data_IF_757706517958
#
_entry.id   IF_757706517958
#
_cell.length_a   1.000
_cell.length_b   1.000
_cell.length_c   1.000
_cell.angle_alpha   90.00
_cell.angle_beta   90.00
_cell.angle_gamma   90.00
#
_symmetry.space_group_name_H-M   'P 1'
#
loop_
_entity.id
_entity.type
_entity.pdbx_description
1 polymer ?
#
# COMPACT_ATOMS: atom_id res chain seq x y z
N UNK A 1 1.83 13.37 -12.86
CA UNK A 1 0.36 13.96 -12.26
C UNK A 1 0.72 15.14 -13.07
N UNK A 2 -0.33 16.05 -13.58
CA UNK A 2 -0.76 17.77 -14.19
C UNK A 2 -1.06 18.27 -12.56
N UNK A 3 -0.65 18.83 -11.89
CA UNK A 3 -1.04 19.59 -10.53
C UNK A 3 -1.98 20.82 -10.93
N UNK A 4 -1.79 21.21 -12.31
CA UNK A 4 -2.82 22.44 -12.58
C UNK A 4 -4.82 22.06 -12.00
N UNK A 5 -5.31 20.66 -11.62
CA UNK A 5 -6.25 21.18 -10.98
C UNK A 5 -6.68 21.37 -9.77
N UNK A 6 -5.49 21.33 -8.97
CA UNK A 6 -5.21 21.64 -7.31
C UNK A 6 -5.29 23.62 -7.58
N UNK A 7 -5.49 24.03 -8.50
CA UNK A 7 -5.72 25.88 -8.28
C UNK A 7 -6.45 26.13 -9.17
N UNK A 8 -7.56 25.27 -9.42
CA UNK A 8 -8.45 25.76 -10.40
C UNK A 8 -9.84 26.57 -8.88
N UNK A 9 -9.52 25.31 -7.77
CA UNK A 9 -10.66 26.12 -6.97
C UNK A 9 -9.71 26.50 -5.83
N UNK A 10 -10.22 27.16 -4.90
CA UNK A 10 -9.95 27.40 -3.24
C UNK A 10 -10.94 27.65 -2.45
N UNK A 11 -10.79 27.18 -0.93
CA UNK A 11 -11.19 27.97 -0.07
C UNK A 11 -11.13 29.39 0.15
N UNK A 12 -12.37 30.05 0.54
CA UNK A 12 -12.38 31.40 0.96
C UNK A 12 -13.17 31.44 2.20
N UNK A 13 -12.68 32.34 3.21
CA UNK A 13 -13.55 32.88 4.82
C UNK A 13 -13.70 34.38 4.68
N UNK A 14 -14.87 34.97 4.96
CA UNK A 14 -14.47 36.61 5.37
C UNK A 14 -13.12 37.18 6.25
N UNK A 15 -13.51 36.21 7.23
CA UNK A 15 -12.79 36.39 8.61
C UNK A 15 -11.75 35.85 9.22
N UNK A 16 -11.68 34.39 9.51
CA UNK A 16 -11.08 33.42 10.05
C UNK A 16 -11.48 31.99 9.61
N UNK A 17 -10.55 30.64 9.51
CA UNK A 17 -11.11 29.43 9.49
C UNK A 17 -9.88 28.68 9.97
N UNK A 18 -10.20 27.60 10.69
CA UNK A 18 -9.23 26.92 11.02
C UNK A 18 -9.27 25.64 10.57
N UNK A 19 -8.35 24.48 9.75
CA UNK A 19 -7.93 22.96 10.30
C UNK A 19 -7.64 22.46 11.17
N UNK A 20 -8.17 21.37 11.43
CA UNK A 20 -7.54 20.29 12.19
C UNK A 20 -6.75 19.05 11.63
N UNK A 21 -5.76 19.03 11.35
CA UNK A 21 -5.33 17.62 11.12
C UNK A 21 -5.34 16.73 11.94
N UNK A 22 -5.54 15.54 12.39
CA UNK A 22 -6.66 14.74 13.59
C UNK A 22 -5.73 13.68 13.23
N UNK A 23 -5.59 12.51 14.28
CA UNK A 23 -4.55 11.38 13.98
C UNK A 23 -3.36 11.50 13.17
N UNK A 24 -2.70 12.25 13.45
CA UNK A 24 -1.49 12.57 13.23
C UNK A 24 -0.46 11.90 14.43
N UNK A 25 1.11 11.28 13.87
CA UNK A 25 1.52 11.07 15.42
C UNK A 25 2.85 12.34 15.59
N UNK A 26 2.93 12.32 17.09
CA UNK A 26 3.62 12.98 17.41
C UNK A 26 5.17 13.16 17.27
N UNK A 27 5.28 14.49 16.39
CA UNK A 27 6.78 15.04 16.06
C UNK A 27 6.29 15.87 14.98
N UNK A 28 7.76 16.08 14.08
CA UNK A 28 7.93 17.06 13.43
C UNK A 28 7.24 16.94 11.83
N UNK A 29 6.98 17.71 11.36
CA UNK A 29 6.34 17.89 10.18
C UNK A 29 6.65 19.19 9.06
N UNK A 30 6.58 18.74 7.78
CA UNK A 30 6.87 20.21 6.92
C UNK A 30 5.16 20.22 6.49
N UNK A 31 4.61 21.20 6.45
CA UNK A 31 3.39 21.85 6.46
C UNK A 31 3.59 22.56 4.87
N UNK A 32 2.71 22.13 4.12
CA UNK A 32 3.06 22.62 2.31
C UNK A 32 1.60 23.30 1.84
N UNK A 33 1.94 25.02 2.21
CA UNK A 33 0.14 25.72 1.81
C UNK A 33 0.42 26.10 0.67
N UNK A 34 -0.69 25.71 -0.19
CA UNK A 34 -0.78 26.12 -1.48
C UNK A 34 -1.32 26.94 -2.10
N UNK A 35 -1.28 28.32 -2.60
CA UNK A 35 -1.87 29.58 -2.88
C UNK A 35 -1.86 29.62 -4.65
N UNK A 36 -2.84 30.20 -5.12
CA UNK A 36 -2.87 30.73 -6.04
C UNK A 36 -4.21 31.57 -6.20
N UNK A 37 -3.78 32.90 -6.17
CA UNK A 37 -5.19 34.20 -6.85
C UNK A 37 -5.59 33.93 -7.68
N UNK A 38 -6.90 33.61 -7.63
CA UNK A 38 -8.19 32.83 -8.91
C UNK A 38 -9.17 34.14 -8.73
N UNK A 39 -9.16 34.93 -7.84
CA UNK A 39 -10.39 35.68 -7.93
C UNK A 39 -10.02 36.85 -8.48
N UNK A 40 -9.17 37.78 -7.63
CA UNK A 40 -8.76 38.94 -8.37
C UNK A 40 -7.87 38.61 -9.56
N UNK A 41 -8.60 39.19 -11.18
CA UNK A 41 -8.00 39.24 -11.96
C UNK A 41 -7.29 40.39 -12.61
N UNK A 42 -6.04 39.83 -12.95
CA UNK A 42 -5.27 40.93 -13.62
C UNK A 42 -6.31 41.70 -14.71
N UNK A 43 -7.09 42.08 -15.13
CA UNK A 43 -7.48 42.48 -16.41
C UNK A 43 -8.12 43.61 -15.65
N UNK A 44 -8.02 44.80 -16.96
CA UNK A 44 -8.30 46.75 -16.91
C UNK A 44 -9.93 46.58 -15.71
N UNK A 45 -10.12 46.17 -14.94
CA UNK A 45 -11.08 46.16 -14.30
C UNK A 45 -11.34 46.67 -13.13
N UNK A 46 -12.35 47.43 -12.19
CA UNK A 46 -11.90 47.50 -10.61
C UNK A 46 -11.93 46.54 -10.30
N UNK A 47 -12.01 45.11 -10.24
CA UNK A 47 -11.33 44.31 -9.37
C UNK A 47 -10.39 44.04 -9.36
N UNK A 48 -9.82 43.84 -10.12
CA UNK A 48 -8.17 43.79 -10.65
C UNK A 48 -6.79 44.59 -9.18
N UNK A 49 -7.78 45.51 -8.63
CA UNK A 49 -6.95 46.85 -7.35
C UNK A 49 -7.22 45.43 -6.02
N UNK A 50 -8.11 44.93 -5.97
CA UNK A 50 -8.14 43.85 -4.98
C UNK A 50 -7.27 43.51 -4.53
N UNK A 51 -6.92 43.26 -3.04
CA UNK A 51 -5.74 42.63 -1.74
C UNK A 51 -6.31 42.08 -1.10
N UNK A 52 -5.47 40.71 -1.22
CA UNK A 52 -6.49 39.44 0.03
C UNK A 52 -5.19 39.70 0.73
N UNK A 53 -4.98 39.94 2.27
CA UNK A 53 -4.03 40.08 2.83
C UNK A 53 -4.51 39.36 4.46
N UNK A 54 -3.56 38.44 4.78
CA UNK A 54 -4.19 37.73 5.78
C UNK A 54 -3.11 37.02 6.53
N UNK A 55 -2.58 36.63 7.90
CA UNK A 55 -2.25 35.81 8.70
C UNK A 55 -2.40 34.64 8.57
N UNK A 56 -1.07 33.62 8.32
CA UNK A 56 -0.92 32.08 8.95
C UNK A 56 -0.82 31.84 10.07
N UNK A 57 -1.35 31.17 10.68
CA UNK A 57 -1.04 30.88 12.41
C UNK A 57 -0.95 29.15 12.42
N UNK A 58 0.04 28.35 12.82
CA UNK A 58 0.33 26.88 13.16
C UNK A 58 0.81 26.66 14.26
N UNK A 59 0.02 25.66 14.47
CA UNK A 59 0.00 25.52 16.19
C UNK A 59 -0.18 26.80 17.40
N UNK A 60 -1.12 27.22 16.68
CA UNK A 60 -1.24 29.13 17.82
C UNK A 60 -0.32 29.92 17.51
N UNK A 61 1.50 29.67 16.51
CA UNK A 61 2.55 30.22 16.41
C UNK A 61 1.89 31.25 14.75
N UNK A 62 2.32 32.49 14.53
CA UNK A 62 2.73 33.53 14.00
C UNK A 62 3.54 33.12 12.58
N UNK A 63 3.04 32.42 11.96
CA UNK A 63 4.04 32.05 10.81
C UNK A 63 3.76 32.62 9.43
N UNK A 64 3.09 33.60 9.34
CA UNK A 64 3.29 34.59 8.25
C UNK A 64 2.23 35.72 8.51
N UNK A 65 2.68 37.07 8.79
CA UNK A 65 2.00 38.37 9.13
C UNK A 65 1.75 38.40 7.61
N UNK A 66 0.77 39.60 7.76
CA UNK A 66 0.67 40.33 6.20
C UNK A 66 0.67 39.62 4.66
N UNK A 67 -0.28 38.51 4.86
CA UNK A 67 0.59 37.25 3.63
C UNK A 67 -0.19 37.96 2.38
N UNK A 68 0.24 38.47 1.33
CA UNK A 68 -0.25 38.39 0.35
C UNK A 68 -0.40 38.14 -0.80
N UNK A 69 -0.56 37.02 -1.17
CA UNK A 69 -0.90 36.11 -2.16
C UNK A 69 0.16 36.78 -4.39
N UNK A 70 -0.50 37.60 -4.35
CA UNK A 70 -0.25 38.19 -5.62
C UNK A 70 1.12 39.04 -5.59
N UNK A 71 1.68 39.54 -4.35
CA UNK A 71 2.85 40.07 -4.32
C UNK A 71 3.75 38.65 -4.20
N UNK A 72 3.44 37.51 -3.24
CA UNK A 72 4.32 36.33 -3.22
C UNK A 72 4.37 35.44 -4.33
N UNK A 73 3.41 35.25 -5.35
CA UNK A 73 3.73 34.70 -6.48
C UNK A 73 4.07 35.73 -7.60
N UNK A 74 3.99 36.99 -7.07
CA UNK A 74 4.63 38.51 -8.57
C UNK A 74 3.65 38.39 -9.50
N UNK A 75 2.10 38.16 -9.21
CA UNK A 75 1.18 38.12 -10.32
C UNK A 75 -0.20 36.98 -10.17
N UNK A 76 -1.08 37.50 -11.03
CA UNK A 76 -2.44 36.67 -10.40
C UNK A 76 -1.97 35.61 -11.27
N UNK A 77 -3.38 34.57 -10.66
CA UNK A 77 -2.84 33.04 -11.11
C UNK A 77 -1.66 32.32 -11.56
N UNK A 78 -1.13 32.93 -10.66
CA UNK A 78 0.53 31.92 -10.24
C UNK A 78 0.56 31.41 -9.32
N UNK A 79 1.15 30.54 -9.17
CA UNK A 79 1.23 29.54 -7.78
C UNK A 79 1.93 29.92 -7.04
N UNK A 80 1.75 30.19 -5.82
CA UNK A 80 2.88 30.14 -4.42
C UNK A 80 2.85 28.71 -3.70
N UNK A 81 3.93 28.02 -3.40
CA UNK A 81 4.31 27.38 -2.02
C UNK A 81 4.71 27.81 -1.25
N UNK A 82 4.35 27.78 0.42
CA UNK A 82 4.97 28.06 1.42
C UNK A 82 5.20 26.71 2.42
N UNK A 83 6.12 26.64 2.62
CA UNK A 83 6.51 25.59 3.66
C UNK A 83 7.02 26.13 4.79
N UNK A 84 6.51 25.64 5.61
CA UNK A 84 6.40 25.59 7.56
C UNK A 84 6.62 24.47 7.98
N UNK A 85 7.54 24.47 9.19
CA UNK A 85 8.31 23.21 9.61
C UNK A 85 6.91 23.63 11.19
N UNK A 86 6.70 22.43 11.33
CA UNK A 86 4.97 22.33 12.41
C UNK A 86 5.97 21.13 13.64
N UNK A 87 5.33 21.45 14.88
CA UNK A 87 5.81 20.02 15.64
C UNK A 87 3.97 19.76 16.35
N UNK A 88 3.71 18.79 15.75
CA UNK A 88 2.81 18.12 16.12
C UNK A 88 2.68 17.48 17.64
N UNK A 89 1.47 17.66 18.66
CA UNK A 89 1.36 17.29 19.85
C UNK A 89 -0.05 16.87 19.78
N UNK A 90 -0.23 15.80 20.82
CA UNK A 90 -1.67 15.32 21.29
C UNK A 90 -2.50 14.77 19.24
N UNK A 91 -1.21 14.30 18.78
CA UNK A 91 -2.03 13.91 17.77
C UNK A 91 -2.99 14.76 16.72
N UNK A 92 -2.68 16.29 16.93
CA UNK A 92 -3.38 16.91 16.77
C UNK A 92 -2.74 18.32 16.01
N UNK A 93 -3.12 18.73 14.54
CA UNK A 93 -2.18 19.77 13.87
C UNK A 93 -3.32 20.78 13.64
N UNK A 94 -3.13 22.11 14.10
CA UNK A 94 -3.91 23.24 13.95
C UNK A 94 -3.08 23.94 12.73
N UNK A 95 -3.76 24.79 12.10
CA UNK A 95 -3.45 25.97 10.93
C UNK A 95 -4.81 26.58 10.61
N UNK A 96 -4.24 28.05 11.22
CA UNK A 96 -5.23 28.74 11.24
C UNK A 96 -5.24 30.12 10.44
N UNK A 97 -6.36 30.24 9.82
CA UNK A 97 -6.00 31.77 8.73
C UNK A 97 -6.68 32.57 9.11
N UNK A 98 -6.34 33.98 9.30
CA UNK A 98 -6.97 35.05 10.13
C UNK A 98 -7.02 36.39 8.95
N UNK A 99 -8.26 37.22 9.29
CA UNK A 99 -7.81 38.12 8.25
C UNK A 99 -8.16 39.45 9.63
N UNK A 100 -7.13 40.23 9.20
CA UNK A 100 -6.85 41.21 10.52
C UNK A 100 -7.34 42.65 10.31
N UNK A 101 -8.10 42.61 9.02
CA UNK A 101 -8.99 44.09 8.66
C UNK A 101 -7.93 44.74 7.74
N UNK A 102 -6.91 43.94 6.79
CA UNK A 102 -6.05 44.74 5.99
C UNK A 102 -6.34 44.24 4.54
N UNK A 103 -5.92 44.98 3.69
CA UNK A 103 -6.32 44.52 2.20
C UNK A 103 -7.79 45.54 2.04
N UNK A 104 -8.45 45.19 1.06
CA UNK A 104 -9.58 45.31 0.30
C UNK A 104 -10.67 44.76 0.94
N UNK A 105 -11.63 45.81 1.47
CA UNK A 105 -12.97 45.07 2.26
C UNK A 105 -14.27 45.24 1.39
N UNK A 106 -14.03 45.41 -0.15
CA UNK A 106 -15.14 45.64 -0.69
C UNK A 106 -15.22 44.83 -2.51
N UNK A 107 -13.92 43.88 -2.54
CA UNK A 107 -13.55 43.38 -3.46
C UNK A 107 -13.46 42.68 -3.31
N UNK A 108 -13.48 40.34 -3.88
CA UNK A 108 -14.54 41.47 -5.39
C UNK A 108 -16.08 41.45 -4.89
N UNK A 109 -16.06 41.22 -3.95
CA UNK A 109 -17.92 41.64 -3.14
C UNK A 109 -17.40 42.20 -1.74
N UNK A 110 -18.33 43.10 -1.27
CA UNK A 110 -18.33 43.46 0.20
C UNK A 110 -18.42 42.16 1.17
N UNK A 111 -18.06 42.40 1.95
CA UNK A 111 -17.60 41.01 3.27
C UNK A 111 -16.76 39.75 2.62
N UNK A 112 -16.50 39.41 1.44
CA UNK A 112 -15.86 39.02 0.69
C UNK A 112 -14.46 39.06 0.79
N UNK A 113 -13.16 39.08 1.62
CA UNK A 113 -12.16 39.28 2.30
C UNK A 113 -11.84 39.15 3.01
N UNK A 114 -11.04 38.42 2.88
CA UNK A 114 -10.33 36.92 4.03
C UNK A 114 -9.36 35.95 3.50
N UNK A 115 -9.07 35.17 3.88
CA UNK A 115 -7.77 33.80 3.68
C UNK A 115 -8.15 33.22 2.37
N UNK A 116 -7.74 33.37 1.47
CA UNK A 116 -7.73 32.46 0.16
C UNK A 116 -6.73 30.85 -0.31
N UNK A 117 -7.21 30.08 -0.10
CA UNK A 117 -6.45 28.59 0.11
C UNK A 117 -6.95 27.61 -1.41
N UNK A 118 -5.73 27.49 -1.91
CA UNK A 118 -6.07 26.07 -2.74
C UNK A 118 -5.85 24.58 -2.27
N UNK A 119 -4.68 24.48 -1.51
CA UNK A 119 -4.62 23.20 -1.30
C UNK A 119 -3.27 23.28 -0.15
N UNK A 120 -3.69 22.06 1.00
CA UNK A 120 -2.65 22.24 2.20
C UNK A 120 -1.90 20.69 2.10
N UNK A 121 -0.90 20.21 2.11
CA UNK A 121 -0.24 19.34 2.00
C UNK A 121 0.67 18.70 3.46
N UNK A 122 0.24 17.78 4.14
CA UNK A 122 1.24 17.68 5.60
C UNK A 122 2.15 16.60 5.13
N UNK A 123 3.28 17.16 5.05
CA UNK A 123 4.42 15.74 5.51
C UNK A 123 5.16 15.36 6.49
N UNK A 124 5.30 14.32 7.15
CA UNK A 124 5.66 13.73 8.21
C UNK A 124 7.39 13.48 8.03
N UNK A 125 8.57 14.41 8.81
CA UNK A 125 9.72 14.31 8.44
C UNK A 125 10.25 12.81 8.61
N UNK A 126 9.81 11.85 9.73
CA UNK A 126 10.44 10.73 9.62
C UNK A 126 9.99 9.98 9.00
N UNK A 127 8.90 10.09 8.28
CA UNK A 127 7.91 9.10 7.43
C UNK A 127 8.78 8.13 6.15
N UNK A 128 9.76 9.14 5.34
CA UNK A 128 10.71 8.27 4.44
C UNK A 128 11.51 7.25 5.35
N UNK A 129 12.32 7.87 6.80
CA UNK A 129 13.40 6.94 7.19
C UNK A 129 12.49 5.74 8.03
N UNK A 130 11.38 5.80 8.67
CA UNK A 130 10.54 4.84 9.31
C UNK A 130 9.88 3.64 8.17
N UNK A 131 9.54 4.32 7.20
CA UNK A 131 9.16 3.39 5.90
C UNK A 131 10.23 2.61 5.27
N UNK A 132 11.75 3.57 5.04
CA UNK A 132 12.63 2.48 4.77
C UNK A 132 12.91 1.88 5.59
N UNK A 133 13.27 1.52 6.66
CA UNK A 133 13.75 0.94 8.45
C UNK A 133 12.39 -0.19 8.13
N UNK A 134 11.46 -0.21 8.49
CA UNK A 134 10.27 -1.10 7.81
C UNK A 134 10.35 -1.73 7.05
N UNK A 135 10.81 -1.45 5.47
CA UNK A 135 10.60 -2.36 4.28
C UNK A 135 11.78 -3.24 4.38
N UNK A 136 12.77 -2.22 4.89
CA UNK A 136 14.27 -3.55 4.81
C UNK A 136 13.94 -4.39 5.43
N UNK A 137 13.51 -4.13 6.93
CA UNK A 137 13.41 -5.10 8.25
C UNK A 137 12.44 -6.27 7.95
N UNK A 138 11.51 -6.23 6.70
CA UNK A 138 10.10 -6.93 6.69
C UNK A 138 10.80 -7.85 5.10
N UNK A 139 11.32 -7.32 4.67
CA UNK A 139 12.13 -7.73 3.09
C UNK A 139 13.21 -8.73 3.59
N UNK A 140 14.17 -8.58 4.74
CA UNK A 140 14.88 -9.31 4.91
C UNK A 140 14.28 -10.62 6.12
N UNK A 141 13.51 -10.32 6.81
CA UNK A 141 12.95 -11.13 7.65
C UNK A 141 11.90 -12.24 6.94
N UNK A 142 11.36 -11.81 5.35
CA UNK A 142 10.56 -12.74 4.75
C UNK A 142 11.38 -13.28 3.98
N UNK A 143 12.82 -12.90 3.58
CA UNK A 143 13.65 -13.67 2.70
C UNK A 143 14.34 -14.78 3.69
N UNK A 144 14.41 -14.40 4.72
CA UNK A 144 15.23 -15.52 5.92
C UNK A 144 14.07 -16.54 6.06
N UNK A 145 12.72 -16.55 6.09
CA UNK A 145 12.01 -17.35 6.53
C UNK A 145 11.83 -18.43 5.69
N UNK A 146 11.42 -17.59 4.05
CA UNK A 146 11.89 -18.38 2.40
C UNK A 146 13.06 -18.99 2.45
N UNK A 147 14.20 -18.82 2.75
CA UNK A 147 15.49 -19.58 2.88
C UNK A 147 14.89 -20.78 3.31
N UNK A 148 14.62 -20.76 4.98
CA UNK A 148 14.36 -21.80 5.51
C UNK A 148 13.44 -22.70 5.57
N UNK A 149 12.57 -22.16 4.88
CA UNK A 149 10.99 -23.39 4.22
C UNK A 149 11.94 -23.87 3.23
N UNK A 150 12.49 -23.28 2.15
CA UNK A 150 13.59 -23.60 1.06
C UNK A 150 13.96 -24.78 1.50
N UNK A 151 15.26 -24.40 2.41
CA UNK A 151 15.67 -26.04 2.72
C UNK A 151 15.54 -26.91 3.19
N UNK A 152 14.01 -26.65 4.35
CA UNK A 152 12.95 -27.85 4.59
C UNK A 152 12.71 -28.81 3.60
N UNK A 153 12.71 -28.27 2.29
CA UNK A 153 11.45 -29.12 1.00
C UNK A 153 12.62 -29.74 0.98
N UNK A 154 13.59 -28.95 0.60
CA UNK A 154 14.81 -29.68 -0.72
C UNK A 154 15.28 -30.63 0.49
N UNK A 155 15.50 -30.93 1.75
CA UNK A 155 15.95 -31.98 2.72
C UNK A 155 14.50 -33.21 2.28
N UNK A 156 13.43 -32.92 2.50
CA UNK A 156 12.24 -33.55 2.31
C UNK A 156 12.33 -34.51 0.57
N UNK A 157 12.33 -33.70 0.21
CA UNK A 157 12.38 -34.01 -1.38
C UNK A 157 13.44 -35.48 -1.74
N UNK A 158 14.87 -35.14 -1.19
CA UNK A 158 16.24 -35.85 -0.84
C UNK A 158 15.45 -37.04 0.00
N UNK A 159 14.48 -37.13 1.00
CA UNK A 159 14.57 -38.35 2.11
C UNK A 159 13.22 -38.86 1.15
N UNK A 160 11.96 -38.79 0.64
CA UNK A 160 11.51 -39.43 -0.15
C UNK A 160 11.94 -40.43 -1.32
N UNK A 161 12.98 -39.26 -2.06
CA UNK A 161 14.00 -39.99 -3.14
C UNK A 161 14.85 -41.41 -2.64
N UNK A 162 15.21 -40.56 -1.40
CA UNK A 162 15.93 -42.17 -0.69
C UNK A 162 15.42 -43.76 -0.51
N UNK A 163 13.72 -42.88 0.06
CA UNK A 163 13.02 -44.34 0.75
C UNK A 163 12.42 -45.17 -0.75
N UNK A 164 12.33 -43.98 -1.68
CA UNK A 164 11.84 -44.94 -3.16
C UNK A 164 12.84 -45.56 -3.63
N UNK A 165 14.11 -45.31 -3.62
CA UNK A 165 15.42 -46.09 -3.90
C UNK A 165 15.32 -47.46 -3.04
N UNK A 166 15.27 -47.50 -1.72
CA UNK A 166 15.10 -48.59 -0.96
C UNK A 166 13.97 -48.88 -1.17
N UNK A 167 12.87 -49.02 -1.40
CA UNK A 167 11.52 -49.64 -1.61
C UNK A 167 11.81 -50.35 -3.10
N UNK A 168 12.64 -49.60 -4.46
CA UNK A 168 12.79 -50.07 -5.47
C UNK A 168 13.67 -51.49 -5.03
N UNK A 169 14.97 -51.53 -4.41
CA UNK A 169 16.33 -52.40 -4.45
C UNK A 169 15.42 -53.46 -3.54
N UNK A 170 14.42 -53.28 -2.59
CA UNK A 170 13.81 -54.47 -1.62
C UNK A 170 13.10 -55.00 -2.47
N UNK A 171 11.97 -54.44 -3.34
CA UNK A 171 11.14 -54.96 -4.22
C UNK A 171 11.71 -56.17 -4.98
N UNK A 172 12.84 -55.51 -6.24
CA UNK A 172 13.88 -56.12 -6.66
C UNK A 172 14.33 -57.13 -6.43
N UNK A 173 14.63 -57.18 -4.87
CA UNK A 173 15.61 -58.27 -3.99
C UNK A 173 14.50 -59.36 -3.68
N UNK A 174 13.13 -58.86 -3.61
CA UNK A 174 12.09 -59.81 -3.38
C UNK A 174 11.71 -60.70 -4.28
N UNK A 175 11.80 -60.11 -5.38
CA UNK A 175 11.15 -60.42 -6.99
C UNK A 175 12.00 -61.77 -7.22
N UNK A 176 13.39 -61.21 -7.14
CA UNK A 176 14.77 -62.19 -7.69
C UNK A 176 14.59 -63.38 -6.63
N UNK A 177 14.18 -63.55 -5.25
CA UNK A 177 13.83 -64.59 -4.22
C UNK A 177 12.94 -65.27 -4.67
N UNK A 178 11.78 -64.62 -5.06
CA UNK A 178 10.70 -65.76 -5.40
C UNK A 178 11.02 -66.16 -6.70
N UNK A 179 11.74 -65.53 -7.72
CA UNK A 179 12.28 -66.46 -8.77
C UNK A 179 12.84 -67.77 -8.57
N UNK A 180 13.55 -67.48 -8.02
CA UNK A 180 14.79 -68.28 -6.69
C UNK A 180 13.98 -69.68 -6.76
N UNK A 181 12.83 -69.29 -5.74
CA UNK A 181 11.90 -70.73 -4.88
C UNK A 181 11.31 -70.69 -6.08
N UNK A 182 10.72 -70.25 -7.14
CA UNK A 182 9.65 -71.20 -8.45
C UNK A 182 10.46 -72.02 -9.07
N UNK A 183 11.63 -71.90 -9.50
CA UNK A 183 12.75 -72.32 -10.16
C UNK A 183 13.50 -73.57 -9.14
N UNK A 184 13.16 -73.61 -7.85
CA UNK A 184 13.67 -74.45 -6.65
C UNK A 184 12.74 -75.24 -6.42
N UNK A 185 11.32 -74.86 -6.31
CA UNK A 185 9.53 -75.52 -6.37
C UNK A 185 9.80 -76.08 -7.86
N UNK A 186 10.27 -75.81 -8.99
CA UNK A 186 9.91 -76.51 -10.14
C UNK A 186 10.88 -77.49 -10.39
N UNK A 187 12.11 -77.51 -9.78
CA UNK A 187 13.32 -78.71 -10.02
C UNK A 187 12.92 -79.85 -8.77
N UNK A 188 11.94 -79.36 -7.78
CA UNK A 188 11.26 -80.45 -7.12
C UNK A 188 9.81 -80.81 -7.93
N UNK A 189 9.56 -79.79 -8.45
CA UNK A 189 8.02 -80.47 -9.19
C UNK A 189 8.27 -81.50 -10.49
N UNK A 190 9.61 -81.32 -11.33
CA UNK A 190 10.21 -81.88 -12.07
C UNK A 190 10.57 -83.65 -11.78
N UNK A 191 10.68 -83.44 -10.81
CA UNK A 191 10.72 -84.91 -9.82
C UNK A 191 9.15 -85.20 -9.30
N UNK A 192 7.95 -84.40 -9.33
CA UNK A 192 7.31 -84.97 -9.26
C UNK A 192 5.69 -83.92 -9.60
N UNK A 193 5.46 -84.37 -10.93
CA UNK A 193 3.73 -85.00 -11.09
C UNK A 193 3.60 -84.72 -12.70
N UNK A 194 2.77 -85.91 -12.88
CA UNK A 194 1.28 -85.94 -13.98
C UNK A 194 0.45 -84.60 -13.40
N UNK A 195 -0.27 -83.83 -14.46
CA UNK A 195 -1.90 -83.78 -14.55
C UNK A 195 -2.64 -83.00 -13.78
N UNK A 196 -2.75 -81.65 -14.84
CA UNK A 196 -4.30 -80.73 -15.14
C UNK A 196 -5.24 -80.64 -13.87
N UNK A 197 -5.69 -79.47 -13.37
CA UNK A 197 -6.53 -77.94 -14.54
C UNK A 197 -6.95 -77.10 -13.09
N UNK A 198 -6.62 -75.70 -13.34
CA UNK A 198 -7.55 -74.88 -14.03
C UNK A 198 -9.31 -74.25 -13.42
N UNK A 199 -9.45 -73.53 -13.50
CA UNK A 199 -10.70 -72.59 -12.87
C UNK A 199 -10.59 -71.63 -12.03
N UNK A 200 -11.44 -70.30 -12.06
CA UNK A 200 -11.43 -68.99 -12.75
C UNK A 200 -12.60 -67.79 -12.32
N UNK A 201 -12.42 -66.80 -12.83
CA UNK A 201 -12.62 -65.13 -12.26
C UNK A 201 -14.05 -64.87 -12.08
N UNK A 202 -14.31 -63.93 -11.71
CA UNK A 202 -15.14 -62.92 -11.87
C UNK A 202 -15.56 -61.60 -10.90
N UNK A 203 -15.57 -59.97 -11.57
CA UNK A 203 -15.53 -58.92 -11.10
C UNK A 203 -16.26 -58.22 -11.72
N UNK A 204 -16.70 -56.97 -11.20
CA UNK A 204 -17.54 -55.79 -11.53
C UNK A 204 -18.88 -54.89 -10.85
N UNK A 205 -19.18 -53.66 -10.60
CA UNK A 205 -18.93 -52.63 -11.15
C UNK A 205 -19.57 -51.09 -10.25
N UNK A 206 -19.63 -50.67 -9.64
CA UNK A 206 -19.26 -48.72 -10.08
C UNK A 206 -20.55 -48.48 -10.63
N UNK A 207 -20.90 -46.97 -9.47
CA UNK A 207 -22.15 -46.25 -10.12
C UNK A 207 -21.41 -44.68 -9.21
N UNK A 208 -22.01 -43.51 -10.36
CA UNK A 208 -21.46 -42.27 -10.18
C UNK A 208 -22.73 -40.93 -10.06
N UNK A 209 -22.22 -39.98 -9.54
CA UNK A 209 -23.33 -38.92 -10.14
C UNK A 209 -24.08 -38.21 -8.85
N UNK A 210 -24.15 -36.79 -8.52
CA UNK A 210 -23.85 -35.40 -9.28
C UNK A 210 -23.17 -34.02 -8.34
N UNK A 211 -22.78 -33.18 -8.80
CA UNK A 211 -22.59 -32.09 -8.49
C UNK A 211 -23.58 -31.45 -8.64
N UNK A 212 -24.11 -29.73 -7.92
CA UNK A 212 -23.81 -28.52 -8.64
C UNK A 212 -23.78 -27.16 -7.40
N UNK A 213 -22.64 -26.45 -8.14
CA UNK A 213 -22.35 -24.76 -8.03
C UNK A 213 -23.29 -24.25 -7.34
N UNK A 214 -23.10 -23.06 -6.23
CA UNK A 214 -22.68 -21.73 -6.68
C UNK A 214 -22.48 -20.70 -5.63
N UNK A 215 -21.70 -19.59 -6.48
CA UNK A 215 -21.32 -18.56 -5.64
C UNK A 215 -22.30 -16.91 -5.30
N UNK A 216 -21.69 -16.69 -4.30
CA UNK A 216 -22.36 -15.36 -4.24
C UNK A 216 -21.06 -14.46 -3.55
N UNK A 217 -21.27 -13.15 -4.45
CA UNK A 217 -20.50 -11.59 -3.72
C UNK A 217 -18.70 -11.90 -3.46
#
# INVERSE_FOLDING_TARGET
MNHSELYTRARLSPLTFTYYGRCLADGNYTVKIHFAEIIIRGNKSFHSLGRQIFNVYIQGKLESEDFDIVQAAQGVEKVVVKEFKAVVKNKTLEIRFHWAGKGTTAIPSRGTCGPLISAISVESVYFFINWCIFFTLTKTSVRSLQLGLKSRIEEFEKLDKFHMEQMEEEVTARNAHIHQQKVGSLECFMVAKSSAEEFSKTDIVEGMCISPLLHLI
#
